data_IF_272958921273
#
_entry.id   IF_272958921273
#
_cell.length_a   1.000
_cell.length_b   1.000
_cell.length_c   1.000
_cell.angle_alpha   90.00
_cell.angle_beta   90.00
_cell.angle_gamma   90.00
#
_symmetry.space_group_name_H-M   'P 1'
#
loop_
_entity.id
_entity.type
_entity.pdbx_description
1 polymer ?
#
# COMPACT_ATOMS: atom_id res chain seq x y z
N UNK A 1 25.16 4.53 -3.95
CA UNK A 1 23.99 5.20 -3.97
C UNK A 1 24.01 6.69 -4.37
N UNK A 2 24.16 6.88 -5.48
CA UNK A 2 23.74 8.45 -6.15
C UNK A 2 22.50 8.76 -5.88
N UNK A 3 22.58 10.14 -5.83
CA UNK A 3 21.47 11.31 -5.36
C UNK A 3 20.22 10.54 -6.51
N UNK A 4 20.35 10.11 -8.02
CA UNK A 4 19.62 9.32 -8.71
C UNK A 4 18.72 7.99 -7.97
N UNK A 5 19.81 7.70 -7.43
CA UNK A 5 19.28 6.63 -6.98
C UNK A 5 18.36 6.82 -5.53
N UNK A 6 18.77 7.04 -4.90
CA UNK A 6 18.29 7.96 -3.51
C UNK A 6 16.59 8.29 -4.05
N UNK A 7 16.55 9.18 -5.01
CA UNK A 7 15.39 9.50 -5.57
C UNK A 7 14.20 8.41 -5.92
N UNK A 8 14.85 7.37 -6.39
CA UNK A 8 14.16 6.60 -7.35
C UNK A 8 13.70 5.57 -6.35
N UNK A 9 14.69 5.42 -4.94
CA UNK A 9 14.11 4.47 -4.26
C UNK A 9 13.19 4.81 -2.98
N UNK A 10 13.09 6.41 -3.08
CA UNK A 10 11.73 6.94 -2.71
C UNK A 10 10.66 7.17 -2.91
N UNK A 11 10.73 7.11 -4.45
CA UNK A 11 9.51 6.96 -5.13
C UNK A 11 8.47 5.11 -4.85
N UNK A 12 9.21 4.49 -5.10
CA UNK A 12 9.17 3.17 -4.42
C UNK A 12 8.39 2.87 -3.10
N UNK A 13 9.50 3.63 -2.13
CA UNK A 13 8.86 3.35 -0.53
C UNK A 13 7.34 4.02 -0.80
N UNK A 14 7.70 5.53 -1.57
CA UNK A 14 6.24 6.16 -0.96
C UNK A 14 5.12 5.19 -1.83
N UNK A 15 5.43 4.59 -2.62
CA UNK A 15 4.19 3.74 -3.60
C UNK A 15 3.68 2.97 -2.91
N UNK A 16 4.73 1.54 -2.18
CA UNK A 16 4.27 0.78 -1.17
C UNK A 16 3.38 1.38 0.00
N UNK A 17 4.00 2.75 0.42
CA UNK A 17 3.28 3.44 1.98
C UNK A 17 1.86 3.76 1.47
N UNK A 18 1.51 4.03 0.42
CA UNK A 18 -0.02 4.55 -0.25
C UNK A 18 -0.61 3.40 0.14
N UNK A 19 -0.94 1.88 -0.53
CA UNK A 19 -1.63 0.90 -0.16
C UNK A 19 -1.75 0.69 1.83
N UNK A 20 -0.73 0.96 2.10
CA UNK A 20 -0.78 0.56 3.66
C UNK A 20 -1.61 1.40 4.36
N UNK A 21 -1.21 2.73 3.49
CA UNK A 21 -2.18 3.77 4.37
C UNK A 21 -3.88 3.41 4.26
N UNK A 22 -3.92 2.92 2.87
CA UNK A 22 -5.23 2.71 2.99
C UNK A 22 -5.82 1.68 3.81
N UNK A 23 -4.84 0.38 3.86
CA UNK A 23 -5.41 -0.55 4.41
C UNK A 23 -5.74 0.22 5.92
N UNK A 24 -4.68 0.84 6.47
CA UNK A 24 -5.22 1.61 7.90
C UNK A 24 -6.41 2.22 8.05
N UNK A 25 -6.63 2.92 7.27
CA UNK A 25 -8.17 3.88 6.94
C UNK A 25 -9.27 2.99 7.21
N UNK A 26 -9.26 2.05 6.34
CA UNK A 26 -10.64 0.72 5.77
C UNK A 26 -10.52 -0.22 7.05
N UNK A 27 -9.44 -0.14 7.36
CA UNK A 27 -9.65 -1.11 9.08
C UNK A 27 -10.05 -0.65 9.78
N UNK A 28 -10.22 0.94 10.13
CA UNK A 28 -10.91 2.05 11.16
C UNK A 28 -12.33 1.69 10.70
N UNK A 29 -12.49 2.14 9.24
CA UNK A 29 -14.16 2.45 8.86
C UNK A 29 -14.66 0.83 8.75
N UNK A 30 -13.93 -0.36 8.66
CA UNK A 30 -14.67 -1.35 9.28
C UNK A 30 -15.43 -1.53 10.71
N UNK A 31 -14.00 -1.09 11.76
CA UNK A 31 -14.59 -1.26 13.15
C UNK A 31 -15.50 -0.02 13.54
N UNK A 32 -15.67 1.19 12.57
CA UNK A 32 -17.03 2.16 13.09
C UNK A 32 -18.51 1.32 12.19
N UNK A 33 -18.50 0.50 11.26
CA UNK A 33 -19.46 -0.10 10.63
C UNK A 33 -19.43 -1.05 11.37
N UNK A 34 -18.79 -1.71 12.51
CA UNK A 34 -19.38 -2.77 13.39
C UNK A 34 -19.64 -1.75 14.56
N UNK A 35 -19.45 -1.32 15.16
CA UNK A 35 -20.17 -0.11 16.13
C UNK A 35 -21.26 0.23 16.07
N UNK A 36 -21.46 0.09 14.98
CA UNK A 36 -22.78 0.75 14.38
C UNK A 36 -22.41 2.39 13.84
N UNK A 37 -21.49 2.89 14.15
CA UNK A 37 -21.00 4.70 13.68
C UNK A 37 -21.21 4.56 12.11
N UNK A 38 -21.48 4.17 11.40
CA UNK A 38 -21.82 4.18 9.85
C UNK A 38 -22.25 3.01 9.31
N UNK A 39 -23.35 2.43 8.09
CA UNK A 39 -23.59 1.44 7.30
C UNK A 39 -23.18 0.16 7.48
N UNK A 40 -23.26 -0.70 7.79
CA UNK A 40 -22.90 -2.14 7.75
C UNK A 40 -21.95 -2.11 6.32
N UNK A 41 -23.07 -2.06 5.37
CA UNK A 41 -22.16 -1.78 4.11
C UNK A 41 -21.29 -1.54 3.48
N UNK A 42 -20.73 -0.27 4.04
CA UNK A 42 -19.50 0.43 4.20
C UNK A 42 -18.65 -0.62 4.68
N UNK A 43 -18.28 -1.28 5.68
CA UNK A 43 -17.78 -2.25 6.05
C UNK A 43 -17.18 -3.35 4.71
N UNK A 44 -18.09 -3.78 4.06
CA UNK A 44 -17.62 -4.42 2.60
C UNK A 44 -16.95 -4.02 2.10
N UNK A 45 -17.44 -2.83 1.40
CA UNK A 45 -16.76 -2.00 0.40
C UNK A 45 -15.44 -1.63 0.83
N UNK A 46 -15.02 -1.61 2.47
CA UNK A 46 -13.95 -1.49 3.09
C UNK A 46 -12.85 -2.61 2.70
N UNK A 47 -13.59 -3.88 3.11
CA UNK A 47 -13.26 -4.70 3.12
C UNK A 47 -12.48 -5.13 1.57
N UNK A 48 -13.32 -4.98 0.35
CA UNK A 48 -12.66 -5.10 -0.53
C UNK A 48 -11.72 -4.43 -0.97
N UNK A 49 -12.08 -3.02 -0.61
CA UNK A 49 -10.57 -1.74 -0.47
C UNK A 49 -9.31 -2.43 0.11
N UNK A 50 -9.16 -2.83 1.07
CA UNK A 50 -7.86 -3.83 1.93
C UNK A 50 -7.55 -4.88 1.10
N UNK A 51 -8.12 -5.75 0.99
CA UNK A 51 -8.07 -6.96 -0.65
C UNK A 51 -7.49 -6.04 -1.61
N UNK A 52 -7.94 -5.26 -2.26
CA UNK A 52 -7.20 -4.52 -3.32
C UNK A 52 -5.76 -3.46 -3.09
N UNK A 53 -6.19 -3.01 -1.77
CA UNK A 53 -4.79 -2.38 -1.48
C UNK A 53 -3.92 -3.65 -0.80
N UNK A 54 -4.38 -4.70 -0.44
CA UNK A 54 -3.08 -5.39 -0.33
C UNK A 54 -2.45 -6.15 -1.30
N UNK A 55 -2.75 -6.18 -2.66
CA UNK A 55 -2.05 -6.45 -4.12
C UNK A 55 -1.59 -5.51 -4.15
N UNK A 56 -2.03 -4.31 -4.67
CA UNK A 56 -1.23 -3.55 -5.16
C UNK A 56 -0.27 -2.87 -3.94
N UNK A 57 -0.24 -3.07 -2.36
CA UNK A 57 1.20 -3.19 -1.75
C UNK A 57 1.97 -4.41 -1.95
N UNK A 58 1.61 -5.29 -3.02
CA UNK A 58 2.42 -6.56 -2.80
C UNK A 58 3.08 -6.03 -4.47
N UNK A 59 2.44 -5.88 -5.51
CA UNK A 59 2.97 -5.50 -6.55
C UNK A 59 4.26 -4.41 -6.46
N UNK A 60 3.73 -3.50 -5.59
CA UNK A 60 4.29 -2.07 -5.43
C UNK A 60 5.87 -2.84 -4.60
N UNK A 61 6.26 -3.28 -3.48
CA UNK A 61 7.05 -4.90 -3.41
C UNK A 61 7.85 -5.23 -4.42
N UNK A 62 7.49 -6.01 -5.18
CA UNK A 62 7.83 -6.80 -6.39
C UNK A 62 8.46 -6.20 -6.97
N UNK A 63 8.21 -4.35 -7.50
CA UNK A 63 8.63 -3.79 -8.31
C UNK A 63 9.99 -3.17 -7.66
N UNK A 64 9.48 -2.62 -6.10
CA UNK A 64 10.93 -2.19 -5.49
C UNK A 64 11.99 -3.23 -5.63
N UNK A 65 11.19 -4.62 -5.36
CA UNK A 65 12.85 -5.75 -5.48
C UNK A 65 13.42 -6.02 -6.64
N UNK A 66 12.37 -5.54 -7.86
CA UNK A 66 13.04 -5.70 -9.56
C UNK A 66 13.75 -5.10 -9.62
N UNK A 67 13.69 -3.40 -8.96
CA UNK A 67 14.64 -2.40 -9.48
C UNK A 67 15.95 -2.35 -8.63
N UNK A 68 15.90 -2.90 -7.39
CA UNK A 68 16.88 -3.26 -6.86
C UNK A 68 17.79 -4.19 -7.01
N UNK A 69 17.56 -5.21 -7.96
CA UNK A 69 17.96 -6.59 -8.46
C UNK A 69 18.33 -6.11 -9.64
N UNK A 70 17.85 -4.99 -10.76
CA UNK A 70 18.45 -4.65 -11.66
C UNK A 70 19.29 -3.75 -11.41
N UNK A 71 20.12 -3.18 -10.75
CA UNK A 71 21.21 -1.90 -10.08
C UNK A 71 22.65 -3.61 -10.59
N UNK A 72 22.94 -2.81 -11.70
CA UNK A 72 24.33 -3.41 -12.28
C UNK A 72 25.48 -3.55 -11.35
N UNK A 73 25.97 -4.60 -10.70
CA UNK A 73 27.14 -4.59 -10.70
C UNK A 73 28.22 -3.82 -10.83
N UNK A 74 28.81 -2.21 -10.70
CA UNK A 74 30.02 -1.43 -11.01
C UNK A 74 30.73 -2.65 -10.03
#
# INVERSE_FOLDING_TARGET
>A
MTESELSELAKHIHDARKPLNRISMQAELVKMALNGDVPTDKAIDALDKIITSTKDCSDALTGLMSALSESPSE
#
